data_IF_618260209737
#
_entry.id   IF_618260209737
#
_cell.length_a   1.000
_cell.length_b   1.000
_cell.length_c   1.000
_cell.angle_alpha   90.00
_cell.angle_beta   90.00
_cell.angle_gamma   90.00
#
_symmetry.space_group_name_H-M   'P 1'
#
loop_
_entity.id
_entity.type
_entity.pdbx_description
1 polymer ?
#
# COMPACT_ATOMS: atom_id res chain seq x y z
N UNK A 1 -10.85 2.35 -0.46
CA UNK A 1 -12.52 1.73 -1.83
C UNK A 1 -11.87 1.05 -2.63
N UNK A 2 -12.74 -0.25 -2.96
CA UNK A 2 -12.32 -0.59 -3.77
C UNK A 2 -12.44 -0.23 -5.31
N UNK A 3 -11.37 -0.12 -6.55
CA UNK A 3 -11.48 0.08 -8.02
C UNK A 3 -12.06 -1.20 -8.57
N UNK A 4 -12.87 -0.64 -9.52
CA UNK A 4 -13.48 -1.73 -10.66
C UNK A 4 -12.05 -1.85 -12.06
N UNK A 5 -10.90 -1.27 -12.05
CA UNK A 5 -9.97 -1.09 -12.90
C UNK A 5 -9.00 -1.84 -12.11
N UNK A 6 -8.82 -2.95 -11.44
CA UNK A 6 -8.23 -3.62 -10.66
C UNK A 6 -6.64 -4.03 -11.77
N UNK A 7 -5.65 -4.56 -11.11
CA UNK A 7 -4.36 -5.11 -11.78
C UNK A 7 -3.52 -4.73 -12.86
N UNK A 8 -4.08 -3.13 -12.90
CA UNK A 8 -3.45 -2.22 -14.18
C UNK A 8 -3.32 -1.12 -13.71
N UNK A 9 -1.93 -0.68 -13.03
CA UNK A 9 -1.65 0.46 -12.35
C UNK A 9 -2.00 1.83 -13.35
N UNK A 10 -1.75 2.29 -14.28
CA UNK A 10 -2.79 3.46 -14.95
C UNK A 10 -3.92 3.35 -14.60
N UNK A 11 -4.77 2.10 -14.89
CA UNK A 11 -6.32 2.07 -15.20
C UNK A 11 -6.75 2.63 -13.50
N UNK A 12 -5.86 1.68 -12.58
CA UNK A 12 -6.79 2.50 -11.39
C UNK A 12 -6.14 3.78 -11.03
N UNK A 13 -5.40 4.16 -11.37
CA UNK A 13 -5.34 5.90 -11.20
C UNK A 13 -5.75 6.79 -11.65
N UNK A 14 -6.17 6.17 -12.81
CA UNK A 14 -7.65 7.02 -13.36
C UNK A 14 -8.78 6.65 -13.39
N UNK A 15 -9.31 5.81 -12.40
CA UNK A 15 -10.38 5.79 -11.91
C UNK A 15 -10.62 6.24 -10.63
N UNK A 16 -9.17 6.33 -9.51
CA UNK A 16 -9.26 6.99 -8.96
C UNK A 16 -9.39 9.09 -8.87
N UNK A 17 -8.71 8.99 -9.80
CA UNK A 17 -9.26 10.60 -10.13
C UNK A 17 -9.94 10.87 -10.74
N UNK A 18 -11.02 10.11 -11.13
CA UNK A 18 -12.04 10.41 -11.72
C UNK A 18 -12.98 10.10 -10.64
N UNK A 19 -12.95 9.38 -9.96
CA UNK A 19 -13.82 9.32 -8.31
C UNK A 19 -13.87 10.59 -7.14
N UNK A 20 -12.21 10.90 -7.69
CA UNK A 20 -11.64 12.07 -6.53
C UNK A 20 -12.24 13.50 -6.92
N UNK A 21 -12.06 13.31 -7.83
CA UNK A 21 -11.66 14.99 -8.90
C UNK A 21 -10.63 15.70 -8.90
N UNK A 22 -9.35 14.98 -7.69
CA UNK A 22 -7.96 15.54 -7.70
C UNK A 22 -7.61 16.11 -9.07
N UNK A 23 -7.19 17.71 -8.67
CA UNK A 23 -5.87 17.57 -10.00
C UNK A 23 -4.62 17.14 -10.20
N UNK A 24 -4.29 16.45 -8.89
CA UNK A 24 -3.16 15.35 -9.15
C UNK A 24 -3.71 14.48 -8.41
N UNK A 25 -2.27 13.30 -8.17
CA UNK A 25 -2.17 12.20 -7.14
C UNK A 25 -0.49 12.23 -6.84
N UNK A 26 -0.28 12.32 -5.80
CA UNK A 26 0.80 11.45 -5.17
C UNK A 26 0.91 10.44 -4.35
N UNK A 27 1.61 9.28 -4.36
CA UNK A 27 1.45 8.28 -3.60
C UNK A 27 2.43 7.97 -2.60
N UNK A 28 2.47 8.86 -1.66
CA UNK A 28 3.11 8.47 -0.38
C UNK A 28 3.63 7.54 0.19
N UNK A 29 2.54 6.69 -0.61
CA UNK A 29 2.89 4.56 0.31
C UNK A 29 2.31 3.47 -0.13
N UNK A 30 2.48 2.57 0.35
CA UNK A 30 2.01 1.45 0.11
C UNK A 30 1.89 0.44 1.07
N UNK A 31 1.23 -0.30 1.39
CA UNK A 31 1.06 -1.37 2.57
C UNK A 31 0.64 -2.85 2.58
N UNK A 32 0.36 -3.62 3.00
CA UNK A 32 -0.10 -4.93 2.55
C UNK A 32 -1.21 -4.98 4.17
N UNK A 33 -2.35 -5.82 3.88
CA UNK A 33 -3.20 -6.22 4.93
C UNK A 33 -2.53 -7.26 5.71
N UNK A 34 -3.60 -7.25 7.08
CA UNK A 34 -3.20 -7.92 8.24
C UNK A 34 -3.04 -9.59 7.95
N UNK A 35 -4.16 -9.72 6.54
CA UNK A 35 -4.47 -11.03 6.34
C UNK A 35 -3.37 -11.33 5.13
N UNK A 36 -3.20 -13.38 6.02
CA UNK A 36 -1.94 -13.82 5.15
C UNK A 36 -2.56 -14.33 3.40
N UNK A 37 -2.75 -13.12 2.89
CA UNK A 37 -2.45 -13.05 1.44
C UNK A 37 -1.81 -12.05 0.95
N UNK A 38 -0.96 -12.64 0.14
CA UNK A 38 0.04 -11.81 -0.75
C UNK A 38 -0.02 -11.42 -1.56
N UNK A 39 -0.92 -11.29 -2.41
CA UNK A 39 -1.58 -10.87 -3.83
C UNK A 39 -1.98 -9.42 -3.71
N UNK A 40 -2.37 -8.53 -2.63
CA UNK A 40 -2.89 -7.75 -2.80
C UNK A 40 -2.22 -6.87 -1.52
N UNK A 41 -2.38 -5.24 -2.15
CA UNK A 41 -1.08 -4.33 -1.23
C UNK A 41 -2.69 -3.27 -1.21
N UNK A 42 -2.09 -2.16 -0.53
CA UNK A 42 -3.03 -1.11 0.06
C UNK A 42 -2.09 0.34 -0.71
N UNK A 43 -2.47 0.90 -1.75
CA UNK A 43 -2.20 1.96 -2.00
C UNK A 43 -2.51 3.11 -1.40
N UNK A 44 -1.96 4.19 -0.51
CA UNK A 44 -2.00 4.91 0.13
C UNK A 44 -1.87 6.37 -1.19
N UNK A 45 -3.28 6.93 -1.58
CA UNK A 45 -2.57 8.08 -2.89
C UNK A 45 -3.13 9.70 -1.94
N UNK A 46 -2.38 10.29 -2.19
CA UNK A 46 -2.61 11.58 -1.72
C UNK A 46 -2.79 12.90 -2.87
N UNK A 47 -4.18 13.59 -2.06
CA UNK A 47 -4.31 14.74 -3.12
C UNK A 47 -3.28 15.83 -3.22
N UNK A 48 -3.16 16.28 -4.48
CA UNK A 48 -1.84 17.23 -4.97
C UNK A 48 -2.74 18.00 -5.94
N UNK A 49 -2.86 19.48 -5.25
CA UNK A 49 -3.22 20.09 -6.17
C UNK A 49 -2.47 21.32 -6.54
N UNK A 50 -3.04 22.49 -7.62
CA UNK A 50 -1.62 23.68 -7.57
C UNK A 50 -1.69 24.71 -6.51
N UNK A 51 -2.76 24.99 -6.05
CA UNK A 51 -2.59 25.58 -4.83
C UNK A 51 -2.76 24.85 -3.65
N UNK A 52 -2.03 24.99 -2.78
CA UNK A 52 -1.29 24.59 -1.39
C UNK A 52 -3.14 24.07 -0.64
N UNK A 53 -2.71 22.64 -0.43
CA UNK A 53 -3.45 21.79 0.43
C UNK A 53 -3.18 21.74 1.91
N UNK A 54 -3.89 22.19 2.89
CA UNK A 54 -3.90 21.94 3.95
C UNK A 54 -2.53 20.76 4.77
N UNK A 55 -2.06 20.67 5.71
CA UNK A 55 -1.67 19.65 6.50
C UNK A 55 -2.63 18.61 7.30
N UNK A 56 -2.60 17.73 6.53
CA UNK A 56 -3.44 15.94 6.77
C UNK A 56 -2.46 15.38 8.10
N UNK A 57 -3.00 16.08 9.53
CA UNK A 57 -2.14 15.48 10.95
C UNK A 57 -2.24 13.92 11.10
N UNK A 58 -3.34 13.36 10.98
CA UNK A 58 -3.58 12.27 11.21
C UNK A 58 -2.81 11.29 10.06
N UNK A 59 -3.06 11.24 8.52
CA UNK A 59 -2.08 10.41 7.86
C UNK A 59 -0.60 10.86 8.06
N UNK A 60 -0.47 11.92 7.88
CA UNK A 60 0.91 12.29 8.63
C UNK A 60 2.14 12.06 9.19
N UNK A 61 1.13 11.40 10.76
CA UNK A 61 1.55 10.87 11.89
C UNK A 61 1.78 9.29 11.52
N UNK A 62 0.51 8.61 10.71
CA UNK A 62 0.29 7.45 10.29
C UNK A 62 1.47 6.94 9.23
N UNK A 63 2.43 7.62 8.49
CA UNK A 63 3.00 7.86 7.76
C UNK A 63 4.82 8.42 7.98
N UNK A 64 4.80 8.86 9.10
CA UNK A 64 5.93 9.79 9.84
C UNK A 64 6.27 10.56 8.49
N UNK A 65 5.77 11.56 7.97
CA UNK A 65 5.76 12.20 6.79
C UNK A 65 4.79 13.42 7.22
N UNK A 66 5.67 14.56 5.73
CA UNK A 66 4.15 15.58 5.76
C UNK A 66 3.53 15.19 4.64
N UNK A 67 1.94 14.77 5.18
CA UNK A 67 0.78 14.36 4.14
C UNK A 67 -0.10 15.82 4.03
N UNK A 68 -0.10 16.63 2.78
CA UNK A 68 -1.28 17.31 2.33
C UNK A 68 -2.25 17.02 2.04
N UNK A 69 -3.51 17.99 2.16
CA UNK A 69 -4.68 17.45 1.42
C UNK A 69 -5.65 15.96 1.76
N UNK A 70 -6.21 15.65 1.03
CA UNK A 70 -7.22 14.39 1.27
C UNK A 70 -6.42 13.22 1.02
N UNK A 71 -6.55 12.17 1.60
CA UNK A 71 -5.92 10.70 1.34
C UNK A 71 -7.04 9.65 0.89
N UNK A 72 -6.47 8.78 -0.04
CA UNK A 72 -7.69 7.87 -0.72
C UNK A 72 -6.81 6.20 -0.31
N UNK A 73 -7.08 5.57 0.17
CA UNK A 73 -6.57 4.06 0.38
C UNK A 73 -7.30 3.40 -0.31
N UNK A 74 -6.48 2.94 -1.03
CA UNK A 74 -7.05 1.55 -2.36
C UNK A 74 -6.58 0.76 -2.53
N UNK A 75 -6.89 -1.04 -2.35
CA UNK A 75 -6.83 -1.87 -2.15
C UNK A 75 -6.38 -2.02 -4.03
N UNK A 76 -5.17 -2.69 -4.12
CA UNK A 76 -4.91 -3.08 -5.61
C UNK A 76 -4.35 -4.84 -5.55
N UNK A 77 -3.72 -5.20 -6.54
CA UNK A 77 -3.27 -6.14 -6.80
C UNK A 77 -2.48 -6.34 -8.03
N UNK A 78 -1.17 -6.74 -8.42
CA UNK A 78 -0.21 -7.13 -8.78
C UNK A 78 -0.75 -7.82 -10.23
N UNK A 79 -1.82 -8.99 -9.92
CA UNK A 79 -2.28 -9.68 -10.33
C UNK A 79 -3.99 -9.51 -10.46
N UNK A 80 -4.17 -9.77 -11.94
CA UNK A 80 -5.81 -9.89 -11.92
C UNK A 80 -6.65 -10.55 -11.43
N UNK A 81 -7.13 -10.62 -9.84
CA UNK A 81 -7.79 -11.02 -9.20
C UNK A 81 -8.99 -10.61 -8.55
N UNK A 82 -10.24 -11.68 -8.65
CA UNK A 82 -11.68 -11.18 -8.39
C UNK A 82 -12.13 -11.71 -7.09
N UNK A 83 -11.41 -12.27 -6.02
CA UNK A 83 -11.57 -12.06 -4.70
C UNK A 83 -11.57 -11.60 -3.81
N UNK A 84 -11.97 -10.06 -4.02
CA UNK A 84 -12.07 -8.99 -3.04
C UNK A 84 -13.64 -9.30 -2.30
N UNK A 85 -13.54 -9.18 -1.26
CA UNK A 85 -14.86 -8.87 -0.47
C UNK A 85 -14.96 -7.06 -1.04
N UNK A 86 -16.23 -6.98 -1.53
CA UNK A 86 -16.59 -5.85 -1.94
C UNK A 86 -16.58 -4.79 -0.76
N UNK A 87 -16.32 -4.79 0.72
CA UNK A 87 -17.03 -4.43 2.04
C UNK A 87 -14.74 -4.20 2.09
N UNK A 88 -14.33 -3.25 1.93
CA UNK A 88 -12.78 -2.84 2.53
C UNK A 88 -13.82 -1.98 3.85
N UNK A 89 -13.68 -2.03 4.74
CA UNK A 89 -14.78 -1.51 5.96
C UNK A 89 -13.35 -0.53 6.84
N UNK A 90 -13.59 0.66 7.47
CA UNK A 90 -12.83 1.10 8.36
C UNK A 90 -12.35 0.30 9.29
N UNK A 91 -13.21 -0.69 9.57
CA UNK A 91 -12.38 -2.29 10.80
C UNK A 91 -11.31 -2.58 9.88
N UNK A 92 -11.13 -2.99 8.66
CA UNK A 92 -10.19 -3.41 8.38
C UNK A 92 -9.11 -2.81 8.18
N UNK A 93 -9.26 -1.38 7.73
CA UNK A 93 -8.15 -0.67 7.75
C UNK A 93 -7.58 -0.65 9.34
N UNK A 94 -8.22 -0.12 10.26
CA UNK A 94 -8.00 -0.56 11.60
C UNK A 94 -7.18 -1.38 11.99
N UNK A 95 -8.08 -2.57 11.54
CA UNK A 95 -6.80 -4.26 11.80
C UNK A 95 -5.58 -4.02 11.10
N UNK A 96 -5.50 -3.56 10.16
CA UNK A 96 -4.31 -3.07 9.26
C UNK A 96 -2.98 -2.24 10.13
N UNK A 97 -4.08 -1.43 11.25
CA UNK A 97 -2.99 -0.49 11.43
C UNK A 97 -2.59 -1.19 12.54
N UNK A 98 -2.98 -2.09 13.73
CA UNK A 98 -2.91 -2.80 14.63
C UNK A 98 -1.85 -3.69 14.17
N UNK A 99 -1.80 -4.61 13.05
CA UNK A 99 -0.86 -5.09 12.69
C UNK A 99 0.24 -4.61 12.70
N UNK A 100 0.14 -3.38 12.17
CA UNK A 100 1.42 -2.81 11.78
C UNK A 100 2.04 -2.03 13.35
N UNK A 101 1.39 -2.78 14.12
CA UNK A 101 1.93 -1.75 15.58
C UNK A 101 3.17 -2.65 15.81
N UNK A 102 3.86 -2.46 15.74
CA UNK A 102 5.76 -3.09 16.32
C UNK A 102 6.25 -3.87 15.13
N UNK A 103 6.13 -3.68 13.32
CA UNK A 103 5.92 -4.18 12.50
C UNK A 103 6.72 -3.13 11.51
N UNK A 104 7.95 -3.71 11.36
CA UNK A 104 8.31 -2.26 10.18
C UNK A 104 7.51 -2.69 8.58
N UNK A 105 6.84 -1.51 8.12
CA UNK A 105 6.43 -1.92 7.26
C UNK A 105 6.86 -2.88 5.45
N UNK A 106 8.27 -1.54 5.55
CA UNK A 106 8.96 -2.50 4.63
C UNK A 106 9.51 -4.02 4.74
N UNK A 107 9.94 -4.42 5.60
CA UNK A 107 10.08 -6.07 6.17
C UNK A 107 9.26 -6.48 5.51
N UNK A 108 7.76 -6.71 5.86
CA UNK A 108 6.32 -7.34 5.46
C UNK A 108 6.17 -6.81 3.83
N UNK A 109 6.90 -5.68 3.23
CA UNK A 109 6.24 -5.80 1.98
C UNK A 109 7.42 -5.99 1.07
N UNK A 110 8.78 -6.46 1.58
CA UNK A 110 10.11 -7.15 1.38
C UNK A 110 9.19 -8.53 1.29
N UNK A 111 8.80 -8.97 2.28
CA UNK A 111 8.40 -10.32 2.57
C UNK A 111 7.08 -11.15 1.79
N UNK A 112 6.73 -10.17 1.13
CA UNK A 112 5.01 -10.43 0.48
C UNK A 112 5.58 -10.62 -0.79
N UNK A 113 6.80 -9.13 -1.23
CA UNK A 113 7.08 -9.54 -2.62
C UNK A 113 7.56 -10.27 -3.29
N UNK A 114 8.76 -10.62 -2.17
CA UNK A 114 9.41 -11.88 -2.67
C UNK A 114 8.86 -13.26 -2.84
N UNK A 115 7.47 -13.64 -1.91
CA UNK A 115 6.18 -14.51 -1.69
C UNK A 115 5.61 -14.73 -3.61
N UNK A 116 5.20 -12.98 -3.84
CA UNK A 116 4.90 -13.05 -5.04
C UNK A 116 5.38 -13.14 -6.18
N UNK A 117 6.73 -12.73 -6.66
CA UNK A 117 7.66 -13.11 -7.58
C UNK A 117 8.22 -14.47 -7.37
N UNK A 118 8.08 -15.45 -6.28
CA UNK A 118 8.63 -16.58 -6.18
C UNK A 118 7.22 -17.85 -6.41
N UNK A 119 5.90 -17.39 -6.24
CA UNK A 119 4.89 -17.59 -7.01
C UNK A 119 4.57 -17.31 -8.67
N UNK A 120 4.59 -16.18 -9.08
CA UNK A 120 4.91 -16.24 -10.56
C UNK A 120 5.78 -17.10 -10.94
N UNK A 121 6.80 -17.11 -10.46
CA UNK A 121 7.92 -18.19 -11.14
C UNK A 121 7.56 -19.59 -10.79
N UNK A 122 6.70 -19.75 -10.22
CA UNK A 122 6.41 -21.45 -9.92
C UNK A 122 7.22 -21.89 -9.19
N UNK A 123 7.96 -21.37 -8.52
CA UNK A 123 9.03 -21.66 -7.07
C UNK A 123 8.32 -21.15 -5.69
N UNK A 124 8.97 -21.86 -4.87
CA UNK A 124 9.30 -21.42 -3.38
C UNK A 124 9.90 -20.33 -3.15
N UNK A 125 9.44 -19.47 -1.97
CA UNK A 125 10.49 -18.63 -1.82
C UNK A 125 11.69 -18.49 -1.44
N UNK A 126 12.16 -19.61 -0.75
CA UNK A 126 13.81 -20.00 -0.55
C UNK A 126 14.62 -20.58 -1.95
N UNK A 127 13.80 -21.43 -2.69
CA UNK A 127 14.36 -21.60 -4.34
C UNK A 127 14.18 -20.18 -4.79
N UNK A 128 13.75 -19.24 -4.92
CA UNK A 128 13.66 -18.10 -5.61
C UNK A 128 14.94 -17.13 -5.19
N UNK A 129 14.88 -17.08 -4.05
CA UNK A 129 16.43 -16.38 -2.86
C UNK A 129 17.84 -17.02 -3.34
N UNK A 130 17.68 -18.38 -4.09
CA UNK A 130 19.27 -18.99 -4.27
C UNK A 130 19.03 -18.35 -5.89
N UNK A 131 18.24 -18.21 -6.92
CA UNK A 131 18.00 -17.56 -8.26
C UNK A 131 18.27 -16.54 -8.22
N UNK A 132 17.77 -15.69 -7.98
CA UNK A 132 17.80 -14.43 -8.10
C UNK A 132 19.46 -14.07 -7.27
N UNK A 133 20.17 -12.52 -8.40
CA UNK A 133 21.05 -12.45 -7.86
C UNK A 133 21.85 -11.40 -6.65
N UNK A 134 22.60 -11.30 -6.10
CA UNK A 134 22.37 -10.70 -4.77
C UNK A 134 22.72 -9.37 -4.96
N UNK A 135 21.52 -8.42 -3.86
CA UNK A 135 21.53 -7.29 -4.25
C UNK A 135 20.14 -7.09 -5.11
N UNK A 136 19.66 -7.93 -6.00
CA UNK A 136 18.05 -8.09 -6.27
C UNK A 136 17.30 -6.93 -5.68
N UNK A 137 16.85 -5.99 -6.40
CA UNK A 137 15.83 -5.39 -5.83
C UNK A 137 14.61 -5.78 -5.38
N UNK A 138 14.35 -5.91 -4.46
CA UNK A 138 12.75 -6.78 -3.77
C UNK A 138 11.83 -5.19 -4.11
N UNK A 139 11.76 -4.49 -4.84
CA UNK A 139 11.01 -3.26 -4.75
C UNK A 139 11.06 -2.45 -3.80
N UNK A 140 12.74 -2.21 -3.97
CA UNK A 140 12.84 -1.50 -2.56
C UNK A 140 12.69 0.36 -3.14
N UNK A 141 11.14 0.54 -3.00
CA UNK A 141 10.64 1.91 -3.13
C UNK A 141 10.63 2.69 -1.17
N UNK A 142 11.27 3.30 -1.42
CA UNK A 142 11.57 3.96 -0.07
C UNK A 142 10.21 4.88 0.30
N UNK A 143 9.45 5.17 -0.83
CA UNK A 143 8.01 5.60 -0.19
C UNK A 143 7.08 4.81 0.24
N UNK A 144 7.81 3.68 -0.25
CA UNK A 144 6.48 2.10 0.35
C UNK A 144 7.18 1.18 1.50
N UNK A 145 8.71 2.23 1.72
CA UNK A 145 8.88 0.80 3.30
C UNK A 145 9.29 2.04 4.16
N UNK A 146 9.44 2.96 4.13
CA UNK A 146 9.87 3.50 5.28
C UNK A 146 8.54 4.07 6.40
N UNK A 147 8.68 3.90 7.38
CA UNK A 147 8.15 3.26 8.77
C UNK A 147 6.27 4.02 9.10
N UNK A 148 5.23 3.16 8.93
CA UNK A 148 3.94 3.23 9.77
C UNK A 148 4.54 3.31 11.20
N UNK A 149 4.69 4.57 11.60
CA UNK A 149 5.14 4.62 13.46
C UNK A 149 3.63 4.70 14.29
N UNK A 150 3.90 3.65 14.86
CA UNK A 150 2.26 3.52 15.65
C UNK A 150 2.43 4.07 16.85
N UNK A 151 3.49 4.55 17.48
CA UNK A 151 3.62 5.25 19.04
C UNK A 151 2.87 6.50 19.01
N UNK A 152 2.44 6.73 17.96
CA UNK A 152 1.47 8.08 18.25
C UNK A 152 0.15 7.83 17.52
N UNK A 153 -0.49 7.16 17.20
CA UNK A 153 -1.94 6.74 17.82
C UNK A 153 -2.50 6.67 18.73
N UNK A 154 -4.14 7.85 18.63
CA UNK A 154 -4.66 7.69 20.11
C UNK A 154 -5.01 6.64 20.67
N UNK A 155 -4.48 6.24 21.70
CA UNK A 155 -5.28 5.17 22.60
C UNK A 155 -6.93 5.67 22.96
N UNK A 156 -7.68 4.95 22.08
CA UNK A 156 -9.32 5.63 22.15
C UNK A 156 -9.66 5.65 23.54
#
# INVERSE_FOLDING_TARGET
>A
MPLDSYGEWSAELKELKRRTRWGGILEPGKFYSHRPVDRWHYHANQQYEKTETPRNPLVSRCFNRYIYGDVAVVRSSDVRVNDYSEEFSRTELVRTLEFYKGRHAGDEANRRSKASMAATMGVTAEAFERIVPEGFPYVHNPMAEEPWMPSDLPNE
#
